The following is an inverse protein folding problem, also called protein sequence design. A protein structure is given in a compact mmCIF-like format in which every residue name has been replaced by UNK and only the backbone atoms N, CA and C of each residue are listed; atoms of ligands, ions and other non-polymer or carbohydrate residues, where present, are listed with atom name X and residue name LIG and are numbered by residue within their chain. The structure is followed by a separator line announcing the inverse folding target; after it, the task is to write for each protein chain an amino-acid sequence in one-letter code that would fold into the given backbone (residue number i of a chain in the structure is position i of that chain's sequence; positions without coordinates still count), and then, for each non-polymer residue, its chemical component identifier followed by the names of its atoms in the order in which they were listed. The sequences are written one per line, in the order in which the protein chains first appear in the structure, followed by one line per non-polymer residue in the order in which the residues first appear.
data_IF_486379469196
#
_entry.id   IF_486379469196
#
_cell.length_a   1.000
_cell.length_b   1.000
_cell.length_c   1.000
_cell.angle_alpha   90.00
_cell.angle_beta   90.00
_cell.angle_gamma   90.00
#
_symmetry.space_group_name_H-M   'P 1'
#
loop_
_entity.id
_entity.type
_entity.pdbx_description
1 polymer ?
#
# COMPACT_ATOMS: atom_id res chain seq x y z
N UNK A 1 31.34 22.89 -1.54
CA UNK A 1 30.09 24.41 -1.51
C UNK A 1 29.22 24.63 -2.56
N UNK A 2 27.86 24.29 -2.79
CA UNK A 2 26.78 24.82 -3.59
C UNK A 2 26.05 25.79 -2.61
N UNK A 3 25.97 26.79 -3.12
CA UNK A 3 25.01 27.90 -2.55
C UNK A 3 23.83 27.19 -2.40
N UNK A 4 22.53 27.14 -1.67
CA UNK A 4 20.91 27.03 -2.56
C UNK A 4 20.56 28.21 -2.18
N UNK A 5 20.29 28.80 -2.94
CA UNK A 5 19.67 30.01 -3.28
C UNK A 5 18.25 30.49 -2.57
N UNK A 6 18.05 30.51 -1.42
CA UNK A 6 16.42 30.97 -0.88
C UNK A 6 15.36 32.07 -1.61
N UNK A 7 14.23 30.98 -2.10
CA UNK A 7 13.10 31.72 -2.99
C UNK A 7 12.32 31.98 -1.98
N UNK A 8 12.43 33.47 -0.93
CA UNK A 8 11.62 34.26 -0.84
C UNK A 8 10.48 35.05 -1.69
N UNK A 9 9.37 34.29 -1.46
CA UNK A 9 7.88 35.50 -2.48
C UNK A 9 7.83 36.36 -1.87
N UNK A 10 7.46 37.43 -2.65
CA UNK A 10 7.34 38.66 -2.68
C UNK A 10 6.02 39.63 -1.65
N UNK A 11 6.66 39.81 -0.40
CA UNK A 11 5.63 40.76 0.44
C UNK A 11 5.02 41.80 -0.33
N UNK A 12 4.12 42.13 -0.92
CA UNK A 12 3.10 43.97 -1.18
C UNK A 12 3.05 44.11 -0.38
N UNK A 13 3.94 45.26 -0.32
CA UNK A 13 3.62 46.53 0.49
C UNK A 13 2.03 47.41 0.44
N UNK A 14 1.46 48.19 1.19
CA UNK A 14 0.12 48.99 0.83
C UNK A 14 1.01 50.58 1.07
N UNK A 15 0.57 51.43 0.26
CA UNK A 15 0.54 52.55 0.12
C UNK A 15 1.30 53.80 0.90
N UNK A 16 2.08 54.35 0.49
CA UNK A 16 2.14 55.70 0.88
C UNK A 16 1.23 56.77 0.37
N UNK A 17 0.74 57.49 1.49
CA UNK A 17 -0.34 58.62 0.93
C UNK A 17 0.38 60.13 0.68
N UNK A 18 0.08 60.65 -0.13
CA UNK A 18 0.07 62.26 -0.41
C UNK A 18 -0.41 62.95 0.45
N UNK A 19 -0.36 63.89 0.61
CA UNK A 19 -1.35 65.03 1.63
C UNK A 19 -1.24 66.08 0.87
N UNK A 20 -2.54 66.30 1.03
CA UNK A 20 -2.77 67.84 0.29
C UNK A 20 -4.19 68.40 0.25
N UNK A 21 -4.89 68.66 1.20
CA UNK A 21 -5.75 69.58 1.64
C UNK A 21 -6.93 69.43 0.88
N UNK A 22 -7.78 69.55 1.61
CA UNK A 22 -9.63 70.44 2.43
C UNK A 22 -10.13 70.20 1.52
N UNK A 23 -11.69 69.89 2.37
CA UNK A 23 -13.05 69.78 1.58
C UNK A 23 -13.98 68.72 2.60
N UNK A 24 -14.89 68.94 3.30
CA UNK A 24 -16.03 68.34 3.71
C UNK A 24 -16.97 68.45 2.51
N UNK A 25 -18.38 67.91 3.12
CA UNK A 25 -18.79 66.51 3.58
C UNK A 25 -18.84 65.28 2.70
N UNK A 26 -19.70 64.47 3.44
CA UNK A 26 -20.61 63.11 3.34
C UNK A 26 -20.70 61.94 2.73
N UNK A 27 -20.07 60.71 3.60
CA UNK A 27 -21.07 59.51 3.50
C UNK A 27 -21.49 59.19 2.15
N UNK A 28 -20.25 57.94 1.80
CA UNK A 28 -21.42 56.73 1.54
C UNK A 28 -20.57 55.37 1.18
N UNK A 29 -19.40 55.74 1.26
CA UNK A 29 -19.24 54.40 0.42
C UNK A 29 -17.59 53.14 1.19
N UNK A 30 -18.23 52.73 2.20
CA UNK A 30 -17.62 51.72 2.73
C UNK A 30 -17.67 50.45 2.83
N UNK A 31 -18.62 49.91 2.09
CA UNK A 31 -19.18 48.43 1.73
C UNK A 31 -18.30 47.61 0.64
N UNK A 32 -17.70 48.16 -0.07
CA UNK A 32 -17.19 47.27 -1.03
C UNK A 32 -15.98 46.78 -1.48
N UNK A 33 -15.00 47.27 0.12
CA UNK A 33 -13.35 46.72 -0.41
C UNK A 33 -13.27 45.44 0.66
N UNK A 34 -14.46 45.21 1.55
CA UNK A 34 -14.52 43.76 2.67
C UNK A 34 -14.33 42.50 1.82
N UNK A 35 -14.78 42.37 0.60
CA UNK A 35 -15.72 40.95 0.29
C UNK A 35 -13.86 40.65 -0.62
N UNK A 36 -13.11 41.35 -1.32
CA UNK A 36 -12.07 40.80 -2.30
C UNK A 36 -10.90 40.40 -1.35
N UNK A 37 -10.88 40.44 -0.33
CA UNK A 37 -9.99 40.14 0.80
C UNK A 37 -10.22 38.81 1.53
N UNK A 38 -11.27 37.75 1.13
CA UNK A 38 -11.75 36.93 2.08
C UNK A 38 -11.75 35.68 0.86
N UNK A 39 -11.15 35.84 -0.22
CA UNK A 39 -11.36 34.87 -1.59
C UNK A 39 -9.98 34.50 -1.47
N UNK A 40 -8.82 35.36 -1.49
CA UNK A 40 -7.60 35.05 -1.29
C UNK A 40 -6.99 33.60 -0.44
N UNK A 41 -7.24 34.04 0.61
CA UNK A 41 -7.46 33.16 1.57
C UNK A 41 -7.47 31.49 1.93
N UNK A 42 -8.41 31.56 0.93
CA UNK A 42 -9.14 29.80 0.92
C UNK A 42 -7.95 29.48 -0.27
N UNK A 43 -7.54 30.14 -0.64
CA UNK A 43 -6.79 29.25 -1.79
C UNK A 43 -5.40 28.59 -1.38
N UNK A 44 -4.99 29.82 -0.83
CA UNK A 44 -3.54 29.19 0.05
C UNK A 44 -3.17 28.43 0.64
N UNK A 45 -4.40 27.70 1.92
CA UNK A 45 -4.74 26.51 2.76
C UNK A 45 -4.90 25.34 1.59
N UNK A 46 -5.57 25.66 0.67
CA UNK A 46 -5.74 24.18 -0.12
C UNK A 46 -4.62 23.67 -0.77
N UNK A 47 -3.55 24.78 -1.27
CA UNK A 47 -2.37 24.33 -1.76
C UNK A 47 -0.91 23.54 -0.66
N UNK A 48 -1.20 23.81 0.22
CA UNK A 48 -0.06 23.63 1.28
C UNK A 48 -0.53 21.78 2.01
N UNK A 49 -1.68 21.75 2.08
CA UNK A 49 -2.26 20.42 2.10
C UNK A 49 -2.33 18.98 1.37
N UNK A 50 -2.32 19.72 0.40
CA UNK A 50 -1.75 18.58 -1.05
C UNK A 50 -0.09 18.28 -0.97
N UNK A 51 1.19 19.03 -0.80
CA UNK A 51 1.94 18.84 -0.70
C UNK A 51 3.01 17.69 0.53
N UNK A 52 1.90 17.33 1.28
CA UNK A 52 2.26 16.73 2.35
C UNK A 52 1.81 15.01 2.09
N UNK A 53 0.58 14.94 1.49
CA UNK A 53 0.48 13.84 0.95
C UNK A 53 1.50 13.31 -0.20
N UNK A 54 2.24 13.90 -1.03
CA UNK A 54 2.91 13.27 -1.90
C UNK A 54 4.36 12.58 -0.68
N UNK A 55 5.12 12.98 0.19
CA UNK A 55 5.93 12.55 0.07
C UNK A 55 5.54 10.91 1.39
N UNK A 56 4.62 10.85 1.69
CA UNK A 56 4.13 9.48 2.31
C UNK A 56 4.08 8.69 1.55
N UNK A 57 3.79 8.89 0.23
CA UNK A 57 3.72 8.01 -1.20
C UNK A 57 5.08 7.38 -1.94
N UNK A 58 5.88 8.57 -1.72
CA UNK A 58 7.57 7.85 -2.09
C UNK A 58 7.98 6.92 -0.87
N UNK A 59 7.93 6.94 0.57
CA UNK A 59 8.45 5.58 1.67
C UNK A 59 7.54 4.78 1.53
N UNK A 60 6.07 4.83 0.40
CA UNK A 60 5.35 3.48 0.50
C UNK A 60 6.09 2.48 0.10
N UNK A 61 6.41 3.13 -1.28
CA UNK A 61 7.26 2.34 -2.88
C UNK A 61 8.25 1.85 -2.13
N UNK A 62 9.07 2.52 -1.55
CA UNK A 62 10.76 2.71 -1.19
C UNK A 62 10.71 1.54 0.20
N UNK A 63 9.42 1.45 0.98
CA UNK A 63 9.10 -0.15 2.01
C UNK A 63 9.12 -1.24 0.94
N UNK A 64 8.53 -1.31 0.04
CA UNK A 64 8.26 -2.82 -0.84
C UNK A 64 9.07 -3.42 -1.59
N UNK A 65 10.21 -2.54 -2.04
CA UNK A 65 11.15 -3.35 -2.84
C UNK A 65 11.98 -4.32 -2.43
N UNK A 66 11.68 -5.77 -2.55
CA UNK A 66 11.67 -7.11 -1.57
C UNK A 66 12.57 -7.14 -2.36
N UNK A 67 12.87 -7.22 -4.11
CA UNK A 67 14.60 -7.45 -4.78
C UNK A 67 15.35 -7.05 -4.31
N UNK A 68 15.27 -5.39 -3.92
CA UNK A 68 16.55 -4.59 -3.74
C UNK A 68 17.10 -5.20 -1.94
N UNK A 69 16.21 -5.61 -1.58
CA UNK A 69 16.30 -6.63 -0.02
C UNK A 69 17.17 -7.69 0.22
N UNK A 70 16.31 -8.50 -0.95
CA UNK A 70 17.23 -9.70 -1.37
C UNK A 70 18.89 -9.54 -1.80
N UNK A 71 18.97 -8.46 -2.56
CA UNK A 71 20.36 -8.10 -2.88
C UNK A 71 21.11 -7.33 -2.12
N UNK A 72 21.05 -6.76 -1.10
CA UNK A 72 21.50 -6.13 0.30
C UNK A 72 21.78 -7.40 1.24
N UNK A 73 20.81 -8.31 0.69
CA UNK A 73 21.39 -9.52 2.06
C UNK A 73 22.67 -10.60 1.32
N UNK A 74 23.01 -10.64 -0.22
CA UNK A 74 23.61 -11.36 -0.64
C UNK A 74 25.08 -11.08 0.04
N UNK A 75 25.61 -10.15 -0.03
CA UNK A 75 26.57 -9.53 1.29
C UNK A 75 26.73 -10.54 2.51
N UNK A 76 25.99 -10.17 3.66
CA UNK A 76 25.72 -10.71 4.61
C UNK A 76 25.82 -12.25 4.55
N UNK A 77 24.55 -12.47 3.52
CA UNK A 77 24.61 -14.38 3.42
C UNK A 77 26.27 -15.27 2.96
N UNK A 78 27.26 -14.34 2.14
CA UNK A 78 28.41 -15.04 2.16
C UNK A 78 29.11 -15.00 3.31
N UNK A 79 29.11 -13.68 3.88
CA UNK A 79 30.01 -13.14 5.04
C UNK A 79 30.03 -14.37 6.23
N UNK A 80 28.15 -14.29 6.73
CA UNK A 80 27.84 -15.51 7.68
C UNK A 80 28.25 -16.85 7.31
N UNK A 81 28.09 -17.17 5.82
CA UNK A 81 28.82 -18.70 5.54
C UNK A 81 30.14 -18.63 5.55
N UNK A 82 31.69 -17.94 5.15
CA UNK A 82 32.67 -17.57 5.41
C UNK A 82 33.07 -17.97 6.81
N UNK A 83 32.48 -17.18 7.82
CA UNK A 83 32.63 -16.85 9.20
C UNK A 83 31.90 -18.18 10.31
N UNK A 84 30.98 -18.77 9.36
CA UNK A 84 30.95 -20.08 9.85
C UNK A 84 31.85 -21.55 9.52
N UNK A 85 32.27 -21.11 7.90
CA UNK A 85 33.38 -21.94 7.49
C UNK A 85 34.52 -22.37 8.50
N UNK A 86 35.17 -20.83 8.40
CA UNK A 86 36.31 -20.26 9.24
C UNK A 86 36.10 -21.01 10.75
N UNK A 87 35.05 -20.87 11.48
CA UNK A 87 34.61 -21.17 12.82
C UNK A 87 34.55 -22.97 12.80
N UNK A 88 34.55 -23.62 12.32
CA UNK A 88 34.12 -24.99 11.74
C UNK A 88 35.61 -25.76 11.83
N UNK A 89 36.08 -24.87 10.43
CA UNK A 89 37.71 -25.25 10.37
C UNK A 89 38.79 -25.30 11.75
N UNK A 90 38.64 -24.34 12.48
CA UNK A 90 39.55 -23.87 13.79
C UNK A 90 38.61 -24.81 14.67
N UNK A 91 37.67 -25.66 14.79
CA UNK A 91 36.88 -26.19 15.88
C UNK A 91 37.50 -27.67 15.67
N UNK A 92 37.44 -28.35 14.28
CA UNK A 92 38.41 -29.21 13.96
C UNK A 92 40.01 -29.46 14.14
N UNK A 93 41.05 -28.56 13.77
CA UNK A 93 41.96 -28.09 14.21
C UNK A 93 42.09 -28.18 15.83
N UNK A 94 41.64 -27.99 16.42
CA UNK A 94 41.58 -27.62 17.62
C UNK A 94 41.57 -29.49 18.22
N UNK A 95 40.73 -30.05 17.51
CA UNK A 95 40.10 -31.45 18.06
C UNK A 95 41.54 -31.87 18.00
N UNK A 96 41.77 -31.46 16.55
CA UNK A 96 43.05 -32.46 16.07
C UNK A 96 44.60 -32.25 16.79
N UNK A 97 44.49 -31.04 17.45
CA UNK A 97 45.46 -30.97 18.37
C UNK A 97 45.31 -31.21 20.10
N UNK A 98 44.53 -31.66 20.56
CA UNK A 98 43.99 -32.61 22.01
C UNK A 98 44.07 -34.32 21.44
N UNK A 99 43.91 -34.42 20.29
CA UNK A 99 43.95 -35.79 19.89
C UNK A 99 45.85 -36.26 19.92
N UNK A 100 46.24 -35.56 19.25
CA UNK A 100 47.94 -35.72 19.32
C UNK A 100 47.99 -35.17 20.56
N UNK A 101 47.54 -34.66 22.07
CA UNK A 101 48.46 -34.81 22.97
C UNK A 101 48.85 -33.02 23.09
N UNK A 102 48.56 -32.28 22.54
CA UNK A 102 49.66 -31.06 22.05
C UNK A 102 48.79 -30.21 22.78
N UNK A 103 47.91 -30.30 23.04
CA UNK A 103 46.63 -29.36 23.56
C UNK A 103 45.98 -30.40 25.25
N UNK A 104 46.06 -29.92 26.46
CA UNK A 104 45.35 -30.65 27.36
C UNK A 104 44.23 -29.95 27.78
N UNK A 105 43.26 -30.88 27.36
CA UNK A 105 41.80 -30.45 27.88
C UNK A 105 41.21 -28.97 27.17
N UNK A 106 40.32 -28.98 26.22
CA UNK A 106 40.07 -27.92 25.87
C UNK A 106 38.43 -28.42 26.88
N UNK A 107 38.13 -27.61 28.32
CA UNK A 107 36.81 -27.38 28.63
C UNK A 107 35.89 -26.23 28.05
N UNK A 108 35.44 -26.35 27.07
CA UNK A 108 34.02 -25.93 26.44
C UNK A 108 33.80 -26.23 25.05
N UNK A 109 32.49 -26.67 24.95
CA UNK A 109 31.72 -27.04 22.90
C UNK A 109 31.55 -25.14 23.05
N UNK A 110 32.73 -24.84 22.77
CA UNK A 110 32.52 -23.63 21.70
C UNK A 110 31.32 -23.21 21.11
N UNK A 111 30.16 -22.74 21.42
CA UNK A 111 28.96 -22.61 20.62
C UNK A 111 28.81 -21.79 19.65
N UNK A 112 30.13 -20.98 19.15
CA UNK A 112 30.38 -19.83 18.21
C UNK A 112 29.76 -20.62 16.43
N UNK A 113 29.97 -22.03 16.11
CA UNK A 113 29.56 -22.52 15.04
C UNK A 113 28.40 -22.49 15.31
N UNK A 114 27.42 -23.38 16.07
CA UNK A 114 26.20 -23.04 16.25
C UNK A 114 25.16 -21.53 15.94
N UNK A 115 25.94 -21.10 16.27
CA UNK A 115 25.36 -19.60 16.20
C UNK A 115 25.75 -18.35 14.96
N UNK A 116 27.14 -18.98 14.03
CA UNK A 116 27.09 -18.85 13.03
C UNK A 116 26.34 -19.61 12.00
N UNK A 117 26.05 -20.48 12.34
CA UNK A 117 24.96 -21.75 11.63
C UNK A 117 23.35 -20.61 11.45
N UNK A 118 23.02 -20.35 12.78
CA UNK A 118 21.77 -20.26 13.48
C UNK A 118 21.68 -18.45 12.32
N UNK A 119 22.61 -17.71 12.15
CA UNK A 119 23.14 -16.48 11.40
C UNK A 119 22.86 -16.57 10.11
N UNK A 120 23.29 -17.53 9.83
CA UNK A 120 23.13 -17.98 8.24
C UNK A 120 22.06 -18.46 7.93
N UNK A 121 20.97 -19.35 8.23
CA UNK A 121 19.68 -19.93 8.48
C UNK A 121 18.50 -18.58 8.23
N UNK A 122 19.01 -17.50 9.37
CA UNK A 122 18.04 -16.41 9.54
C UNK A 122 18.17 -15.66 7.81
N UNK A 123 19.33 -15.26 7.67
CA UNK A 123 19.42 -14.49 6.36
C UNK A 123 18.49 -15.21 5.12
N UNK A 124 19.07 -16.43 5.18
CA UNK A 124 18.68 -17.57 4.49
C UNK A 124 16.59 -17.50 4.49
N UNK A 125 16.20 -17.63 5.36
CA UNK A 125 14.33 -17.54 5.90
C UNK A 125 14.06 -15.84 5.26
N UNK A 126 15.22 -14.32 5.59
CA UNK A 126 14.85 -13.32 5.46
C UNK A 126 14.74 -13.18 3.88
N UNK A 127 15.48 -13.79 2.79
CA UNK A 127 15.66 -14.32 1.26
C UNK A 127 14.83 -14.63 0.70
N UNK A 128 14.48 -15.96 1.44
CA UNK A 128 13.09 -16.38 0.54
C UNK A 128 11.53 -15.88 1.27
N UNK A 129 11.16 -15.49 2.25
CA UNK A 129 10.00 -14.73 2.55
C UNK A 129 10.31 -13.53 1.08
N UNK A 130 10.94 -12.48 0.96
CA UNK A 130 11.47 -11.34 0.58
C UNK A 130 11.57 -12.02 -1.52
N UNK A 131 11.86 -13.16 -1.23
CA UNK A 131 11.34 -14.17 -2.71
C UNK A 131 9.84 -14.04 -2.83
N UNK A 132 9.67 -15.10 -2.24
CA UNK A 132 7.93 -15.55 -1.76
C UNK A 132 6.99 -14.47 -2.16
N UNK A 133 7.39 -13.41 -1.34
CA UNK A 133 6.69 -12.23 -1.10
C UNK A 133 7.00 -10.92 -2.56
N UNK A 134 8.27 -11.65 -3.49
CA UNK A 134 7.94 -10.34 -4.77
C UNK A 134 7.04 -11.90 -5.86
N UNK A 135 6.88 -12.81 -5.65
CA UNK A 135 6.44 -13.95 -6.42
C UNK A 135 4.83 -13.62 -6.24
N UNK A 136 4.03 -13.34 -5.01
CA UNK A 136 2.86 -13.32 -4.76
C UNK A 136 2.66 -11.61 -5.49
N UNK A 137 3.97 -10.91 -5.08
CA UNK A 137 3.17 -9.02 -5.77
C UNK A 137 3.15 -9.26 -7.24
N UNK A 138 3.68 -9.73 -8.60
CA UNK A 138 3.84 -10.53 -9.52
C UNK A 138 2.52 -11.02 -9.85
N UNK A 139 2.54 -12.14 -9.29
CA UNK A 139 0.78 -12.67 -9.02
C UNK A 139 -0.01 -11.63 -9.47
N UNK A 140 -0.03 -11.39 -8.04
CA UNK A 140 -1.06 -10.08 -7.95
C UNK A 140 -1.19 -8.95 -9.11
N UNK A 141 -0.09 -8.53 -9.85
CA UNK A 141 -0.01 -7.39 -10.63
C UNK A 141 -0.76 -8.49 -12.16
N UNK A 142 -0.23 -9.73 -12.34
CA UNK A 142 -1.21 -10.46 -13.64
C UNK A 142 -2.27 -10.83 -13.40
N UNK A 143 -2.67 -10.49 -12.30
CA UNK A 143 -4.14 -10.86 -11.73
C UNK A 143 -5.02 -9.49 -12.07
N UNK A 144 -4.35 -8.46 -11.83
CA UNK A 144 -4.88 -6.87 -11.94
C UNK A 144 -5.19 -6.46 -12.94
N UNK A 145 -4.15 -7.02 -14.46
CA UNK A 145 -3.92 -6.62 -15.25
C UNK A 145 -5.40 -7.70 -16.06
N UNK A 146 -5.52 -8.38 -15.81
CA UNK A 146 -6.04 -9.59 -16.33
C UNK A 146 -7.11 -9.15 -15.95
N UNK A 147 -7.80 -9.18 -15.20
CA UNK A 147 -9.39 -9.22 -14.64
C UNK A 147 -9.82 -7.81 -14.61
N UNK A 148 -8.81 -6.41 -14.17
CA UNK A 148 -8.76 -4.74 -14.50
C UNK A 148 -8.13 -4.72 -15.35
N UNK A 149 -8.71 -4.34 -16.73
CA UNK A 149 -7.81 -4.00 -17.62
C UNK A 149 -7.70 -2.14 -17.26
N UNK A 150 -7.78 -1.85 -16.76
CA UNK A 150 -7.34 -0.19 -16.30
C UNK A 150 -6.58 -0.42 -14.75
N UNK A 151 -5.43 0.93 -14.93
CA UNK A 151 -4.14 1.42 -13.67
C UNK A 151 -4.78 1.62 -12.73
N UNK A 152 -4.78 0.93 -11.55
CA UNK A 152 -5.13 1.53 -10.45
C UNK A 152 -4.35 2.69 -10.01
N UNK A 153 -4.79 3.96 -9.73
CA UNK A 153 -3.76 4.76 -8.89
C UNK A 153 -4.06 4.94 -7.25
N UNK A 154 -3.45 3.90 -6.70
CA UNK A 154 -4.26 3.96 -5.16
C UNK A 154 -3.89 4.78 -4.37
N UNK A 155 -3.28 5.78 -4.69
CA UNK A 155 -3.03 7.24 -3.97
C UNK A 155 -3.78 8.10 -4.06
N UNK A 156 -4.80 8.05 -5.12
CA UNK A 156 -5.82 9.03 -5.72
C UNK A 156 -7.00 8.68 -4.89
N UNK A 157 -7.42 9.49 -3.72
CA UNK A 157 -8.40 8.99 -2.67
C UNK A 157 -9.90 10.54 -3.25
N UNK A 158 -9.47 11.32 -4.66
CA UNK A 158 -10.08 12.09 -5.00
C UNK A 158 -11.35 11.05 -5.11
N UNK A 159 -12.47 11.81 -4.75
CA UNK A 159 -13.96 10.97 -5.12
C UNK A 159 -14.59 11.92 -6.44
N UNK A 160 -13.85 13.31 -6.59
CA UNK A 160 -14.30 13.75 -7.94
C UNK A 160 -13.85 13.11 -9.40
N UNK A 161 -15.20 13.44 -9.98
CA UNK A 161 -15.58 12.39 -11.18
C UNK A 161 -15.08 13.47 -12.76
N UNK A 162 -13.54 14.07 -12.50
CA UNK A 162 -13.12 14.05 -13.45
C UNK A 162 -12.06 12.69 -14.03
N UNK A 163 -12.98 12.57 -14.93
CA UNK A 163 -12.93 11.62 -16.43
C UNK A 163 -11.74 11.96 -17.05
N UNK A 164 -10.43 12.03 -16.68
CA UNK A 164 -8.88 12.45 -17.13
C UNK A 164 -8.68 11.64 -17.25
N UNK A 165 -8.24 10.35 -17.64
CA UNK A 165 -6.98 9.39 -18.01
C UNK A 165 -7.93 8.12 -18.05
N UNK A 166 -7.22 6.52 -18.01
CA UNK A 166 -7.25 5.34 -18.35
C UNK A 166 -6.97 4.80 -17.04
N UNK A 167 -6.98 4.94 -16.31
CA UNK A 167 -6.56 5.14 -14.26
C UNK A 167 -7.70 5.58 -13.65
N UNK A 168 -7.84 4.28 -12.92
CA UNK A 168 -8.83 4.39 -11.55
C UNK A 168 -8.28 5.02 -10.45
N UNK A 169 -8.91 5.86 -9.76
CA UNK A 169 -8.74 6.20 -8.57
C UNK A 169 -9.04 5.43 -7.37
N UNK A 170 -8.45 5.30 -6.07
CA UNK A 170 -8.77 3.84 -5.33
C UNK A 170 -10.15 3.90 -5.13
N UNK A 171 -11.09 5.13 -4.19
CA UNK A 171 -12.14 4.89 -4.42
C UNK A 171 -13.40 4.31 -5.38
N UNK A 172 -12.70 4.64 -6.94
CA UNK A 172 -13.60 4.42 -7.92
C UNK A 172 -12.91 2.87 -8.47
N UNK A 173 -11.84 2.61 -7.87
CA UNK A 173 -11.81 0.91 -7.99
C UNK A 173 -12.24 0.42 -7.00
N UNK A 174 -12.66 0.56 -5.33
CA UNK A 174 -13.58 0.12 -4.92
C UNK A 174 -14.67 -0.33 -5.19
N UNK A 175 -15.26 0.63 -5.68
CA UNK A 175 -16.66 0.88 -6.30
C UNK A 175 -16.75 -0.03 -7.78
N UNK A 176 -16.12 -0.52 -8.29
CA UNK A 176 -15.94 -1.54 -9.32
C UNK A 176 -16.03 -2.88 -9.16
N UNK A 177 -15.04 -3.08 -7.72
CA UNK A 177 -14.83 -4.13 -7.26
C UNK A 177 -16.24 -4.97 -6.24
N UNK A 178 -17.08 -3.85 -5.94
CA UNK A 178 -17.86 -4.30 -5.15
C UNK A 178 -19.35 -4.54 -6.01
N UNK A 179 -19.04 -4.27 -7.53
CA UNK A 179 -20.31 -4.40 -8.49
C UNK A 179 -19.88 -5.57 -9.29
N UNK A 180 -18.56 -6.00 -9.11
CA UNK A 180 -18.00 -7.12 -9.97
C UNK A 180 -18.55 -8.27 -8.81
N UNK A 181 -18.44 -8.03 -7.48
CA UNK A 181 -19.05 -9.04 -6.54
C UNK A 181 -20.02 -9.16 -6.31
N UNK A 182 -20.79 -8.43 -6.72
CA UNK A 182 -22.56 -8.26 -6.64
C UNK A 182 -22.62 -8.93 -7.45
N UNK A 183 -22.78 -8.79 -9.14
CA UNK A 183 -22.76 -9.42 -10.31
C UNK A 183 -22.52 -10.73 -10.42
N UNK A 184 -21.38 -10.75 -9.98
CA UNK A 184 -20.74 -12.57 -9.16
C UNK A 184 -21.71 -13.31 -8.82
N UNK A 185 -22.02 -12.83 -7.58
CA UNK A 185 -22.87 -13.34 -6.46
C UNK A 185 -24.88 -13.45 -7.16
N UNK A 186 -25.51 -12.68 -8.35
CA UNK A 186 -26.52 -13.10 -8.88
C UNK A 186 -26.13 -13.83 -9.56
N UNK A 187 -25.12 -14.07 -10.73
CA UNK A 187 -25.10 -15.21 -11.06
C UNK A 187 -25.34 -16.69 -10.73
N UNK A 188 -24.23 -16.63 -9.36
CA UNK A 188 -24.44 -17.63 -8.84
C UNK A 188 -25.52 -17.84 -8.11
N UNK A 189 -26.56 -17.28 -7.29
CA UNK A 189 -27.52 -17.44 -7.41
C UNK A 189 -28.62 -17.73 -8.38
N UNK A 190 -28.50 -17.01 -9.07
CA UNK A 190 -29.51 -17.57 -10.56
C UNK A 190 -28.88 -19.01 -10.78
N UNK A 191 -27.79 -19.41 -11.21
CA UNK A 191 -27.48 -21.11 -11.61
C UNK A 191 -27.57 -21.96 -10.61
N UNK A 192 -27.48 -21.20 -9.00
CA UNK A 192 -28.41 -22.25 -8.09
C UNK A 192 -29.45 -22.28 -7.84
N UNK A 193 -30.49 -21.44 -8.59
CA UNK A 193 -31.90 -21.73 -8.49
C UNK A 193 -32.35 -22.21 -9.82
N UNK A 194 -31.66 -22.33 -10.55
CA UNK A 194 -31.96 -23.60 -11.62
C UNK A 194 -31.30 -24.79 -11.65
N UNK A 195 -30.43 -25.29 -11.24
CA UNK A 195 -29.37 -26.92 -10.81
C UNK A 195 -30.54 -27.14 -9.63
N UNK A 196 -30.88 -26.38 -8.85
CA UNK A 196 -31.27 -27.02 -7.83
C UNK A 196 -33.51 -26.73 -7.89
N UNK A 197 -33.68 -27.05 -8.49
CA UNK A 197 -35.47 -26.97 -8.94
C UNK A 197 -35.59 -27.87 -7.54
N UNK A 198 -35.98 -27.17 -6.39
CA UNK A 198 -36.87 -27.84 -5.58
C UNK A 198 -38.23 -28.39 -6.09
N UNK A 199 -38.73 -29.74 -6.87
CA UNK A 199 -39.46 -29.99 -5.65
C UNK A 199 -40.90 -29.43 -5.72
N UNK A 200 -41.55 -28.29 -6.34
CA UNK A 200 -42.97 -28.02 -6.40
C UNK A 200 -43.35 -28.80 -7.71
N UNK A 201 -43.69 -29.94 -8.07
CA UNK A 201 -44.62 -30.31 -8.76
C UNK A 201 -44.65 -31.54 -8.23
N UNK A 202 -45.00 -31.83 -6.84
CA UNK A 202 -45.42 -33.03 -5.87
C UNK A 202 -46.93 -32.42 -5.75
N UNK A 203 -47.68 -32.57 -6.76
CA UNK A 203 -49.29 -32.44 -7.03
C UNK A 203 -50.09 -32.09 -5.61
N UNK A 204 -50.36 -31.19 -6.80
CA UNK A 204 -51.79 -30.24 -6.25
C UNK A 204 -53.14 -30.96 -6.43
N UNK A 205 -53.52 -31.12 -4.77
CA UNK A 205 -54.71 -31.14 -4.36
C UNK A 205 -55.78 -32.08 -5.32
N UNK A 206 -55.80 -33.11 -4.97
CA UNK A 206 -56.97 -34.12 -5.27
C UNK A 206 -58.75 -33.39 -5.42
N UNK A 207 -59.35 -33.20 -5.90
CA UNK A 207 -60.75 -32.08 -5.56
C UNK A 207 -61.60 -33.58 -5.49
N UNK A 208 -62.02 -34.09 -4.29
CA UNK A 208 -63.04 -35.21 -4.28
C UNK A 208 -63.81 -34.71 -3.38
N UNK A 209 -64.80 -33.97 -3.32
CA UNK A 209 -65.70 -32.70 -2.60
C UNK A 209 -67.18 -34.01 -3.05
N UNK A 210 -67.48 -34.59 -1.91
CA UNK A 210 -68.57 -35.00 -1.96
C UNK A 210 -69.93 -34.72 -2.17
N UNK A 211 -71.15 -34.52 -2.90
CA UNK A 211 -72.51 -33.80 -2.30
C UNK A 211 -73.36 -34.59 -3.87
N UNK A 212 -74.33 -35.64 -3.88
CA UNK A 212 -75.78 -35.37 -4.03
C UNK A 212 -76.49 -35.17 -5.22
N UNK A 213 -77.23 -36.36 -5.72
CA UNK A 213 -78.21 -36.57 -5.42
C UNK A 213 -78.86 -35.95 -7.38
N UNK A 214 -80.46 -36.98 -7.70
CA UNK A 214 -80.86 -36.78 -9.13
C UNK A 214 -81.34 -36.72 -10.26
N UNK A 215 -81.33 -37.81 -11.17
CA UNK A 215 -82.86 -38.50 -11.24
C UNK A 215 -82.58 -39.98 -11.93
#
# INVERSE_FOLDING_TARGET
MRRITMNIPPIQQPGAMGVGQMGQPVNTQLSQNQQQAQQTQQVQQQQQQQQQQQQQQQQMQEKLDNISKVKSLVGPLRESLATALKTAAQTLHQNSLVDVGSLKGIDQSDHRFNKNMEEFYSICDQIELHLKTSMECLSQNSSSVRYLPMSVITTRTDTVSTQEGPALSYPQFLMTVRAQVQFAGEIHKNLSSTAYPQQIAANSNDPRGISDTQS
#
